data_IF_931077930222
#
_entry.id   IF_931077930222
#
_cell.length_a   1.000
_cell.length_b   1.000
_cell.length_c   1.000
_cell.angle_alpha   90.00
_cell.angle_beta   90.00
_cell.angle_gamma   90.00
#
_symmetry.space_group_name_H-M   'P 1'
#
loop_
_entity.id
_entity.type
_entity.pdbx_description
1 polymer ?
#
# COMPACT_ATOMS: atom_id res chain seq x y z
N UNK A 1 12.70 9.30 6.14
CA UNK A 1 12.17 9.09 5.09
C UNK A 1 11.20 9.94 4.09
N UNK A 2 11.15 10.32 2.83
CA UNK A 2 10.15 10.99 2.71
C UNK A 2 8.93 10.38 2.36
N UNK A 3 7.86 10.68 2.31
CA UNK A 3 6.28 10.56 2.11
C UNK A 3 6.22 9.62 0.92
N UNK A 4 6.21 10.22 -0.35
CA UNK A 4 6.98 9.54 -1.01
C UNK A 4 7.60 8.00 -0.92
N UNK A 5 9.27 8.19 -1.04
CA UNK A 5 9.60 6.97 -0.74
C UNK A 5 8.91 5.65 0.23
N UNK A 6 8.54 6.12 1.12
CA UNK A 6 7.54 5.32 2.16
C UNK A 6 6.22 4.55 0.97
N UNK A 7 5.68 5.74 0.09
CA UNK A 7 4.36 5.30 -1.03
C UNK A 7 5.19 4.28 -1.69
N UNK A 8 6.11 4.70 -2.44
CA UNK A 8 6.73 3.78 -3.45
C UNK A 8 7.54 2.49 -3.29
N UNK A 9 7.92 2.28 -1.91
CA UNK A 9 8.10 1.08 -1.30
C UNK A 9 7.34 0.15 -1.07
N UNK A 10 6.19 0.72 -0.54
CA UNK A 10 5.08 -0.14 -0.22
C UNK A 10 4.33 -0.93 -1.53
N UNK A 11 3.99 0.63 -2.45
CA UNK A 11 3.74 -0.41 -4.02
C UNK A 11 4.70 -1.17 -4.68
N UNK A 12 5.81 -1.31 -4.76
CA UNK A 12 6.88 -2.35 -4.97
C UNK A 12 6.60 -3.12 -4.31
N UNK A 13 6.41 -3.50 -3.17
CA UNK A 13 6.63 -5.09 -2.06
C UNK A 13 5.33 -5.61 -2.13
N UNK A 14 4.34 -4.79 -2.69
CA UNK A 14 3.02 -4.82 -2.92
C UNK A 14 2.71 -5.60 -4.36
N UNK A 15 3.37 -5.00 -5.42
CA UNK A 15 3.49 -5.48 -6.94
C UNK A 15 3.77 -7.06 -6.72
N UNK A 16 2.74 -7.63 -7.62
CA UNK A 16 2.96 -9.56 -7.31
C UNK A 16 2.74 -10.33 -6.42
N UNK A 17 2.27 -9.88 -5.58
CA UNK A 17 1.23 -10.96 -4.40
C UNK A 17 -0.01 -11.15 -4.92
N UNK A 18 -0.19 -12.17 -4.71
CA UNK A 18 -1.29 -13.32 -5.30
C UNK A 18 -2.54 -11.99 -4.75
N UNK A 19 -3.98 -12.10 -5.77
CA UNK A 19 -5.06 -11.70 -5.31
C UNK A 19 -4.73 -10.16 -5.52
N UNK A 20 -4.12 -9.58 -4.86
CA UNK A 20 -3.83 -7.90 -5.19
C UNK A 20 -4.64 -7.71 -6.41
N UNK A 21 -5.38 -6.94 -6.51
CA UNK A 21 -5.83 -6.65 -7.78
C UNK A 21 -5.45 -5.08 -7.94
N UNK A 22 -5.63 -4.27 -6.88
CA UNK A 22 -4.96 -3.04 -7.17
C UNK A 22 -4.50 -2.06 -5.82
N UNK A 23 -3.52 -1.46 -5.66
CA UNK A 23 -3.02 -0.89 -4.25
C UNK A 23 -3.20 0.57 -4.66
N UNK A 24 -4.21 1.58 -4.08
CA UNK A 24 -4.72 2.97 -4.40
C UNK A 24 -3.98 3.76 -2.98
N UNK A 25 -3.75 5.04 -3.36
CA UNK A 25 -3.78 6.22 -2.57
C UNK A 25 -4.57 6.64 -1.47
N UNK A 26 -4.90 7.10 -0.63
CA UNK A 26 -5.99 7.41 -0.02
C UNK A 26 -5.89 8.83 0.69
N UNK A 27 -6.34 9.35 0.86
CA UNK A 27 -6.68 10.85 2.43
C UNK A 27 -5.92 12.29 1.48
N UNK A 28 -5.48 12.63 2.63
CA UNK A 28 -4.97 13.81 2.05
C UNK A 28 -4.03 14.14 0.66
N UNK A 29 -2.99 13.15 0.89
CA UNK A 29 -1.55 12.81 -0.21
C UNK A 29 -2.76 12.27 -1.73
N UNK A 30 -3.32 11.84 -1.77
CA UNK A 30 -3.91 11.40 -2.85
C UNK A 30 -5.10 12.40 -3.47
N UNK A 31 -4.88 13.46 -2.49
CA UNK A 31 -5.97 14.61 -2.95
C UNK A 31 -4.96 15.80 -3.05
N UNK A 32 -3.67 15.87 -2.71
CA UNK A 32 -2.72 16.94 -3.40
C UNK A 32 -3.16 18.09 -2.10
N UNK A 33 -3.88 17.54 -1.12
CA UNK A 33 -3.92 18.21 0.10
C UNK A 33 -3.28 18.45 1.42
N UNK A 34 -1.74 17.37 1.42
CA UNK A 34 -1.23 17.04 2.25
C UNK A 34 -0.58 18.19 3.30
N UNK A 35 -0.09 18.14 4.11
CA UNK A 35 0.72 18.65 5.45
C UNK A 35 2.37 17.76 5.75
N UNK A 36 2.99 18.40 5.37
CA UNK A 36 4.57 17.67 6.03
C UNK A 36 4.40 16.61 7.03
N UNK A 37 3.47 16.68 7.85
CA UNK A 37 3.10 15.69 9.17
C UNK A 37 1.96 14.85 8.54
N UNK A 38 1.18 15.21 7.85
CA UNK A 38 0.29 13.79 7.11
C UNK A 38 0.86 12.53 7.35
N UNK A 39 -0.36 12.03 7.25
CA UNK A 39 0.07 10.01 7.44
C UNK A 39 -0.21 9.69 6.22
N UNK A 40 -0.18 8.31 5.83
CA UNK A 40 -0.36 7.90 4.84
C UNK A 40 -1.24 6.68 4.27
N UNK A 41 -2.43 7.03 3.85
CA UNK A 41 -3.75 5.71 3.71
C UNK A 41 -3.34 5.23 2.45
N UNK A 42 -3.46 3.90 2.74
CA UNK A 42 -3.09 2.77 1.97
C UNK A 42 -4.59 1.84 1.65
N UNK A 43 -5.15 1.94 0.40
CA UNK A 43 -6.11 0.87 0.34
C UNK A 43 -5.70 -0.34 -0.99
N UNK A 44 -6.17 -1.55 -0.49
CA UNK A 44 -5.70 -2.64 -1.46
C UNK A 44 -7.04 -3.17 -2.20
N UNK A 45 -7.63 -3.52 -3.11
CA UNK A 45 -8.73 -4.38 -3.54
C UNK A 45 -8.08 -5.57 -3.98
N UNK A 46 -8.60 -6.23 -3.51
CA UNK A 46 -8.00 -7.66 -3.44
C UNK A 46 -9.27 -8.83 -3.88
N UNK A 47 -8.91 -9.83 -4.59
CA UNK A 47 -10.18 -11.08 -4.91
C UNK A 47 -9.25 -12.55 -4.19
N UNK A 48 -10.06 -12.77 -3.06
CA UNK A 48 -10.01 -14.23 -2.35
C UNK A 48 -9.78 -15.05 -3.39
N UNK A 49 -10.18 -15.45 -4.37
CA UNK A 49 -10.73 -16.66 -5.30
C UNK A 49 -9.02 -16.58 -5.98
N UNK A 50 -8.20 -15.43 -6.30
CA UNK A 50 -7.17 -15.31 -7.06
C UNK A 50 -5.50 -15.39 -5.61
N UNK A 51 -6.56 -16.23 -4.83
CA UNK A 51 -5.44 -16.46 -3.60
C UNK A 51 -4.54 -15.74 -2.47
N UNK A 52 -5.45 -14.36 -2.49
CA UNK A 52 -4.96 -13.58 -1.82
C UNK A 52 -4.41 -13.78 -0.09
N UNK A 53 -3.44 -13.42 0.21
CA UNK A 53 -2.80 -13.87 1.13
C UNK A 53 -2.17 -13.14 2.34
N UNK A 54 -3.46 -12.68 3.38
CA UNK A 54 -2.97 -11.74 4.54
C UNK A 54 -1.86 -12.20 5.51
N UNK A 55 -1.42 -13.36 5.29
CA UNK A 55 -0.09 -13.73 5.97
C UNK A 55 1.00 -13.40 5.07
N UNK A 56 0.87 -13.59 4.01
CA UNK A 56 2.33 -12.79 3.00
C UNK A 56 1.78 -11.26 2.99
N UNK A 57 1.25 -10.54 3.01
CA UNK A 57 0.56 -9.00 3.10
C UNK A 57 1.61 -8.61 4.72
N UNK A 58 1.20 -9.27 5.81
CA UNK A 58 1.47 -9.32 6.78
C UNK A 58 3.24 -8.99 7.02
N UNK A 59 3.50 -10.08 6.56
CA UNK A 59 5.50 -10.42 6.23
C UNK A 59 6.03 -9.02 5.43
N UNK A 60 5.14 -9.14 4.74
CA UNK A 60 5.66 -7.54 3.88
C UNK A 60 5.72 -6.32 4.92
N UNK A 61 4.56 -6.14 5.51
CA UNK A 61 4.34 -5.23 5.98
C UNK A 61 5.41 -5.26 7.35
N UNK A 62 5.70 -6.11 7.36
CA UNK A 62 6.90 -6.34 8.60
C UNK A 62 8.08 -5.76 8.57
N UNK A 63 8.05 -5.85 7.07
CA UNK A 63 9.62 -5.23 6.25
C UNK A 63 9.78 -4.23 5.54
N UNK A 64 8.62 -3.23 5.77
CA UNK A 64 8.26 -1.90 5.41
C UNK A 64 9.41 -0.53 6.07
#
# INVERSE_FOLDING_TARGET
MTAQKIIDNVTRKLEGVPGIVGVVLGGSRARGTHRPDSDIDIGIYYDESAGFDVARLNEIALRL
#
